data_IF_844672651658
#
_entry.id   IF_844672651658
#
_cell.length_a   1.000
_cell.length_b   1.000
_cell.length_c   1.000
_cell.angle_alpha   90.00
_cell.angle_beta   90.00
_cell.angle_gamma   90.00
#
_symmetry.space_group_name_H-M   'P 1'
#
loop_
_entity.id
_entity.type
_entity.pdbx_description
1 polymer ?
#
# COMPACT_ATOMS: atom_id res chain seq x y z
N UNK A 1 -33.67 -16.59 -10.49
CA UNK A 1 -33.94 -15.31 -9.03
C UNK A 1 -33.51 -14.32 -9.59
N UNK A 2 -34.08 -13.34 -8.98
CA UNK A 2 -34.22 -11.77 -9.26
C UNK A 2 -32.93 -11.91 -8.38
N UNK A 3 -31.65 -10.81 -8.71
CA UNK A 3 -30.89 -10.26 -8.11
C UNK A 3 -30.71 -9.46 -7.03
N UNK A 4 -29.71 -9.49 -5.76
CA UNK A 4 -29.92 -8.55 -4.10
C UNK A 4 -29.66 -7.41 -5.01
N UNK A 5 -30.44 -6.32 -4.98
CA UNK A 5 -30.24 -4.77 -5.46
C UNK A 5 -28.98 -4.40 -4.34
N UNK A 6 -28.18 -3.75 -4.54
CA UNK A 6 -27.01 -3.24 -3.69
C UNK A 6 -27.46 -1.29 -3.73
N UNK A 7 -27.12 -0.71 -2.76
CA UNK A 7 -26.96 0.85 -2.67
C UNK A 7 -25.81 0.84 -2.49
N UNK A 8 -25.72 2.26 -3.19
CA UNK A 8 -24.12 2.41 -3.63
C UNK A 8 -23.09 1.97 -4.47
N UNK A 9 -21.94 2.63 -4.62
CA UNK A 9 -20.91 2.20 -5.79
C UNK A 9 -19.39 1.47 -5.00
N UNK A 10 -19.30 0.55 -5.22
CA UNK A 10 -18.31 -0.34 -4.95
C UNK A 10 -17.42 0.00 -5.79
N UNK A 11 -15.93 0.34 -5.34
CA UNK A 11 -14.75 0.60 -6.12
C UNK A 11 -14.00 -0.53 -6.54
N UNK A 12 -13.93 -1.01 -7.34
CA UNK A 12 -12.79 -2.37 -7.91
C UNK A 12 -11.98 -2.17 -8.31
N UNK A 13 -10.80 -2.30 -8.45
CA UNK A 13 -9.53 -2.21 -8.21
C UNK A 13 -8.51 -3.29 -8.96
N UNK A 14 -8.74 -3.74 -10.26
CA UNK A 14 -7.87 -4.50 -10.97
C UNK A 14 -6.64 -5.04 -10.61
N UNK A 15 -6.06 -6.12 -10.36
CA UNK A 15 -4.57 -6.48 -10.48
C UNK A 15 -3.92 -7.07 -11.48
N UNK A 16 -2.97 -7.57 -11.27
CA UNK A 16 -2.01 -8.06 -12.22
C UNK A 16 -1.94 -9.65 -11.92
N UNK A 17 -1.14 -10.69 -12.82
CA UNK A 17 -0.44 -12.22 -13.14
C UNK A 17 -2.16 -12.75 -12.99
N UNK A 18 -1.94 -14.00 -12.27
CA UNK A 18 -2.96 -14.79 -12.02
C UNK A 18 -3.90 -14.74 -10.78
N UNK A 19 -4.17 -13.47 -10.01
CA UNK A 19 -4.55 -12.70 -9.31
C UNK A 19 -5.80 -12.17 -10.24
N UNK A 20 -5.44 -11.39 -11.61
CA UNK A 20 -6.27 -10.84 -12.41
C UNK A 20 -6.98 -11.77 -12.85
N UNK A 21 -6.90 -12.57 -12.86
CA UNK A 21 -7.48 -14.20 -13.92
C UNK A 21 -8.43 -14.58 -12.98
N UNK A 22 -7.89 -15.16 -11.80
CA UNK A 22 -9.10 -15.28 -10.38
C UNK A 22 -10.01 -13.97 -9.96
N UNK A 23 -9.65 -12.74 -10.20
CA UNK A 23 -10.97 -11.94 -10.01
C UNK A 23 -11.87 -11.75 -11.11
N UNK A 24 -11.42 -11.77 -12.23
CA UNK A 24 -12.59 -11.77 -13.39
C UNK A 24 -13.39 -13.04 -13.11
N UNK A 25 -12.73 -14.36 -12.49
CA UNK A 25 -13.81 -15.22 -12.22
C UNK A 25 -14.69 -15.15 -11.16
N UNK A 26 -13.91 -14.71 -9.83
CA UNK A 26 -14.65 -14.18 -8.99
C UNK A 26 -15.64 -13.37 -9.40
N UNK A 27 -15.64 -12.57 -9.95
CA UNK A 27 -16.67 -11.39 -10.32
C UNK A 27 -17.92 -11.84 -11.24
N UNK A 28 -17.40 -12.39 -12.29
CA UNK A 28 -18.04 -12.84 -13.15
C UNK A 28 -18.95 -14.00 -12.94
N UNK A 29 -18.63 -14.74 -11.86
CA UNK A 29 -19.44 -16.28 -11.50
C UNK A 29 -20.11 -16.45 -10.09
N UNK A 30 -19.24 -15.45 -9.28
CA UNK A 30 -19.82 -15.65 -7.98
C UNK A 30 -20.29 -14.07 -7.47
N UNK A 31 -20.07 -12.88 -8.09
CA UNK A 31 -20.48 -11.62 -7.81
C UNK A 31 -21.71 -11.14 -8.64
N UNK A 32 -21.34 -10.62 -9.91
CA UNK A 32 -22.35 -10.65 -10.93
C UNK A 32 -23.68 -10.94 -10.96
N UNK A 33 -23.56 -12.64 -11.22
CA UNK A 33 -25.08 -13.39 -11.36
C UNK A 33 -25.89 -13.46 -10.04
N UNK A 34 -25.14 -12.65 -8.87
CA UNK A 34 -26.05 -12.94 -7.47
C UNK A 34 -26.74 -11.37 -7.14
N UNK A 35 -25.50 -10.17 -7.72
CA UNK A 35 -25.94 -8.93 -7.03
C UNK A 35 -26.00 -8.02 -8.51
N UNK A 36 -27.25 -7.15 -7.86
CA UNK A 36 -26.77 -5.40 -8.83
C UNK A 36 -26.36 -4.78 -8.28
N UNK A 37 -25.22 -4.37 -8.42
CA UNK A 37 -24.52 -3.69 -7.40
C UNK A 37 -23.95 -2.65 -8.78
N UNK A 38 -22.98 -1.27 -8.29
CA UNK A 38 -22.73 0.06 -9.21
C UNK A 38 -21.29 -0.34 -8.64
N UNK A 39 -20.90 -0.66 -9.49
CA UNK A 39 -19.16 -0.70 -10.00
C UNK A 39 -18.30 0.52 -10.41
N UNK A 40 -17.55 1.69 -10.01
CA UNK A 40 -16.67 2.08 -10.30
C UNK A 40 -15.01 1.35 -10.65
N UNK A 41 -14.93 1.21 -12.10
CA UNK A 41 -13.67 0.23 -11.87
C UNK A 41 -12.37 0.87 -12.94
N UNK A 42 -11.07 0.86 -11.78
CA UNK A 42 -9.98 0.98 -12.30
C UNK A 42 -8.92 0.07 -12.36
N UNK A 43 -8.33 -0.10 -13.43
CA UNK A 43 -7.31 -0.92 -13.83
C UNK A 43 -5.98 -0.62 -13.42
N UNK A 44 -5.00 -0.89 -12.33
CA UNK A 44 -3.83 -1.52 -11.61
C UNK A 44 -3.15 -2.27 -11.74
N UNK A 45 -3.16 -2.73 -13.01
CA UNK A 45 -2.62 -3.50 -13.69
C UNK A 45 -1.17 -2.86 -14.11
N UNK A 46 0.08 -3.24 -14.24
CA UNK A 46 1.10 -3.14 -14.55
C UNK A 46 1.06 -2.12 -15.71
N UNK A 47 0.22 -2.38 -16.69
CA UNK A 47 0.43 -1.97 -18.18
C UNK A 47 0.08 -0.69 -17.91
N UNK A 48 -1.37 -0.53 -17.14
CA UNK A 48 -2.37 0.54 -17.72
C UNK A 48 -1.64 1.38 -16.37
N UNK A 49 -1.07 0.91 -15.32
CA UNK A 49 -0.63 1.91 -14.58
C UNK A 49 0.66 2.40 -15.06
N UNK A 50 1.51 2.24 -15.99
CA UNK A 50 2.77 2.80 -16.98
C UNK A 50 2.32 3.80 -17.83
N UNK A 51 0.77 3.32 -18.44
CA UNK A 51 0.37 4.62 -19.61
C UNK A 51 -0.36 5.36 -19.35
N UNK A 52 -0.73 5.44 -17.18
CA UNK A 52 -0.98 6.55 -16.86
C UNK A 52 -0.36 7.21 -15.96
N UNK A 53 0.80 7.11 -16.04
CA UNK A 53 2.04 7.33 -15.56
C UNK A 53 1.57 6.98 -13.37
N UNK A 54 0.96 6.28 -13.11
CA UNK A 54 0.82 5.80 -11.78
C UNK A 54 -0.53 7.02 -11.39
N UNK A 55 -1.56 7.51 -12.72
CA UNK A 55 -2.82 8.45 -11.86
C UNK A 55 -3.32 7.69 -11.65
N UNK A 56 -3.71 6.44 -12.18
CA UNK A 56 -4.87 5.47 -12.00
C UNK A 56 -5.03 5.22 -10.59
N UNK A 57 -3.92 4.71 -10.39
CA UNK A 57 -3.92 4.30 -8.42
C UNK A 57 -4.17 5.89 -7.37
N UNK A 58 -3.76 6.65 -7.64
CA UNK A 58 -4.02 7.95 -7.03
C UNK A 58 -6.19 8.14 -7.53
N UNK A 59 -6.72 8.23 -8.78
CA UNK A 59 -7.75 8.28 -9.07
C UNK A 59 -8.54 7.42 -8.16
N UNK A 60 -8.05 6.20 -8.12
CA UNK A 60 -8.96 4.73 -7.64
C UNK A 60 -9.09 4.90 -5.91
N UNK A 61 -7.31 6.02 -5.28
CA UNK A 61 -7.79 5.83 -3.87
C UNK A 61 -8.85 7.06 -3.41
N UNK A 62 -8.80 7.87 -4.58
CA UNK A 62 -9.90 9.11 -4.44
C UNK A 62 -11.17 8.74 -4.49
N UNK A 63 -11.39 8.09 -5.37
CA UNK A 63 -12.92 6.77 -5.30
C UNK A 63 -13.09 6.57 -4.38
N UNK A 64 -12.12 5.60 -3.77
CA UNK A 64 -12.81 5.04 -2.23
C UNK A 64 -13.14 5.98 -1.55
N UNK A 65 -12.29 7.16 -1.37
CA UNK A 65 -12.58 7.99 -0.42
C UNK A 65 -14.02 8.86 -0.67
N UNK A 66 -14.43 8.99 -1.57
CA UNK A 66 -15.63 9.19 -2.08
C UNK A 66 -16.86 8.38 -1.86
N UNK A 67 -16.58 6.75 -1.89
CA UNK A 67 -17.43 5.90 -2.08
C UNK A 67 -17.70 5.28 -0.78
N UNK A 68 -16.74 5.07 -0.05
CA UNK A 68 -16.32 5.10 1.48
C UNK A 68 -16.26 3.03 1.31
N UNK A 69 -15.99 2.60 -0.16
CA UNK A 69 -15.79 1.15 0.03
C UNK A 69 -14.69 0.86 -1.59
N UNK A 70 -13.33 -0.03 -1.38
CA UNK A 70 -12.91 -0.41 -2.59
C UNK A 70 -12.95 -1.93 -2.13
N UNK A 71 -12.54 -2.62 -3.06
CA UNK A 71 -11.93 -4.19 -3.36
C UNK A 71 -10.67 -3.87 -4.21
N UNK A 72 -9.78 -4.56 -3.98
CA UNK A 72 -8.59 -4.41 -4.76
C UNK A 72 -7.98 -6.19 -5.26
N UNK A 73 -7.48 -6.54 -5.96
CA UNK A 73 -6.51 -7.13 -6.49
C UNK A 73 -5.52 -6.89 -6.19
N UNK A 74 -4.59 -8.07 -6.33
CA UNK A 74 -3.20 -7.66 -5.97
C UNK A 74 -2.68 -7.84 -7.02
N UNK A 75 -1.21 -6.49 -6.76
CA UNK A 75 -0.78 -5.81 -7.95
C UNK A 75 0.50 -6.08 -7.79
N UNK A 76 1.45 -6.17 -9.14
CA UNK A 76 2.95 -5.90 -8.87
C UNK A 76 3.31 -4.63 -8.43
N UNK A 77 3.92 -4.71 -7.40
CA UNK A 77 5.46 -3.32 -6.98
C UNK A 77 6.73 -3.77 -7.95
N UNK A 78 6.82 -3.28 -9.13
CA UNK A 78 7.91 -3.03 -9.87
C UNK A 78 9.76 -3.33 -9.16
N UNK A 79 10.29 -4.21 -9.02
CA UNK A 79 12.15 -3.70 -9.00
C UNK A 79 12.30 -3.51 -10.83
N UNK A 80 13.97 -3.35 -10.75
CA UNK A 80 14.49 -3.49 -11.84
C UNK A 80 13.95 -4.80 -12.97
N UNK A 81 13.83 -5.77 -12.18
CA UNK A 81 13.57 -7.21 -13.44
C UNK A 81 12.05 -6.83 -14.12
N UNK A 82 11.25 -6.11 -13.28
CA UNK A 82 10.11 -5.61 -13.92
C UNK A 82 10.29 -4.87 -14.81
N UNK A 83 10.93 -3.75 -14.16
CA UNK A 83 11.21 -2.41 -15.68
C UNK A 83 11.47 -3.09 -16.61
N UNK A 84 12.31 -4.01 -16.72
CA UNK A 84 13.30 -4.95 -18.05
C UNK A 84 11.86 -5.56 -18.47
N UNK A 85 11.29 -6.78 -17.72
CA UNK A 85 10.41 -7.53 -18.28
C UNK A 85 9.17 -6.56 -19.12
N UNK A 86 8.21 -5.50 -18.37
CA UNK A 86 7.29 -4.96 -18.80
C UNK A 86 7.90 -3.56 -19.84
N UNK A 87 8.83 -3.45 -19.94
CA UNK A 87 9.38 -1.97 -20.71
C UNK A 87 8.83 -0.74 -19.41
N UNK A 88 9.22 -0.75 -18.69
CA UNK A 88 8.36 0.61 -17.72
C UNK A 88 8.98 2.06 -17.81
N UNK A 89 8.54 2.79 -17.97
CA UNK A 89 8.83 3.99 -18.31
C UNK A 89 9.86 4.35 -16.71
N UNK A 90 9.75 3.94 -15.76
CA UNK A 90 10.43 4.24 -14.66
C UNK A 90 9.96 2.80 -13.73
N UNK A 91 10.54 2.76 -12.59
CA UNK A 91 10.09 2.19 -11.25
C UNK A 91 9.11 2.98 -10.65
N UNK A 92 7.97 2.31 -10.83
CA UNK A 92 6.41 3.01 -9.87
C UNK A 92 6.44 2.64 -8.76
N UNK A 93 6.49 3.04 -7.66
CA UNK A 93 5.63 2.70 -6.31
C UNK A 93 4.62 1.88 -6.25
N UNK A 94 4.39 1.49 -4.85
CA UNK A 94 3.49 0.29 -4.48
C UNK A 94 2.11 0.86 -4.60
N UNK A 95 1.36 0.14 -5.14
CA UNK A 95 -0.09 0.95 -5.42
C UNK A 95 -0.93 0.93 -4.32
N UNK A 96 -0.39 -0.14 -3.28
CA UNK A 96 -0.69 -0.64 -2.10
C UNK A 96 -0.10 0.85 -0.83
N UNK A 97 1.10 0.98 -1.51
CA UNK A 97 1.40 2.42 -0.88
C UNK A 97 0.76 3.83 -1.12
N UNK A 98 0.59 4.17 -2.30
CA UNK A 98 0.14 4.98 -2.59
C UNK A 98 -1.49 5.04 -2.02
N UNK A 99 -2.49 4.19 -2.34
CA UNK A 99 -3.68 3.94 -1.25
C UNK A 99 -3.70 4.58 -0.20
N UNK A 100 -2.81 3.69 0.43
CA UNK A 100 -2.08 4.16 2.45
C UNK A 100 -2.16 5.01 2.58
N UNK A 101 -1.52 6.02 1.65
CA UNK A 101 -1.26 7.40 1.91
C UNK A 101 -2.66 8.35 1.88
N UNK A 102 -2.92 7.88 0.80
CA UNK A 102 -4.04 8.80 0.53
C UNK A 102 -5.66 8.52 1.89
N UNK A 103 -5.58 7.62 1.72
CA UNK A 103 -6.87 7.06 2.86
C UNK A 103 -6.51 6.95 4.41
N UNK A 104 -5.09 6.98 4.79
CA UNK A 104 -4.84 6.42 5.63
C UNK A 104 -5.32 5.51 6.53
N UNK A 105 -5.51 5.29 8.12
CA UNK A 105 -5.97 3.92 8.61
C UNK A 105 -5.07 2.64 8.73
N UNK A 106 -5.46 1.54 9.94
CA UNK A 106 -5.33 0.85 10.33
C UNK A 106 -5.10 -0.46 9.37
N UNK A 107 -4.80 -1.30 8.99
CA UNK A 107 -4.76 -2.51 8.13
C UNK A 107 -5.07 -3.96 9.28
N UNK A 108 -6.26 -3.91 9.29
CA UNK A 108 -6.18 -5.76 9.96
C UNK A 108 -6.03 -6.64 9.26
N UNK A 109 -5.66 -7.49 9.40
CA UNK A 109 -5.28 -9.07 8.99
C UNK A 109 -5.62 -10.37 10.30
N UNK A 110 -6.72 -10.96 9.44
CA UNK A 110 -7.28 -11.71 10.09
C UNK A 110 -6.90 -13.46 9.06
N UNK A 111 -6.80 -14.34 9.75
CA UNK A 111 -6.52 -15.85 9.53
C UNK A 111 -7.73 -16.45 8.93
N UNK A 112 -8.16 -17.04 7.66
CA UNK A 112 -9.63 -17.88 7.16
C UNK A 112 -9.55 -18.92 8.34
N UNK A 113 -10.16 -19.61 9.29
CA UNK A 113 -9.52 -21.10 10.33
C UNK A 113 -11.24 -21.79 8.95
N UNK A 114 -9.92 -23.01 8.64
CA UNK A 114 -10.76 -24.35 8.40
C UNK A 114 -10.41 -25.43 8.94
N UNK A 115 -11.49 -25.55 9.20
CA UNK A 115 -11.49 -27.00 10.66
C UNK A 115 -10.37 -28.43 10.22
N UNK A 116 -10.36 -28.62 9.09
CA UNK A 116 -9.56 -29.35 8.45
C UNK A 116 -7.96 -29.11 8.06
N UNK A 117 -7.43 -27.86 8.06
CA UNK A 117 -5.85 -27.53 8.03
C UNK A 117 -5.19 -27.42 9.36
N UNK A 118 -4.55 -28.14 9.70
CA UNK A 118 -3.58 -28.21 11.02
C UNK A 118 -3.12 -26.65 10.87
N UNK A 119 -2.74 -26.16 11.60
CA UNK A 119 -1.87 -24.91 12.29
C UNK A 119 -0.48 -25.17 12.51
N UNK A 120 0.48 -24.35 11.72
CA UNK A 120 1.26 -24.32 12.43
C UNK A 120 1.90 -23.86 14.03
N UNK A 121 1.24 -23.32 14.58
CA UNK A 121 1.64 -23.42 16.05
C UNK A 121 0.58 -24.12 16.72
N UNK A 122 0.45 -25.21 16.92
CA UNK A 122 -1.18 -25.85 17.50
C UNK A 122 -1.62 -25.22 18.94
N UNK A 123 -0.84 -24.77 19.40
CA UNK A 123 -1.53 -24.15 20.63
C UNK A 123 -2.54 -22.65 20.67
N UNK A 124 -2.45 -22.31 19.31
CA UNK A 124 -3.07 -20.90 18.39
C UNK A 124 -4.84 -21.50 18.16
N UNK A 125 -5.61 -21.64 19.04
CA UNK A 125 -7.04 -21.99 19.09
C UNK A 125 -7.96 -21.35 18.80
N UNK A 126 -7.77 -19.64 18.93
CA UNK A 126 -8.61 -18.62 18.67
C UNK A 126 -7.36 -18.24 17.39
N UNK A 127 -8.02 -17.11 16.49
CA UNK A 127 -7.86 -16.30 16.04
C UNK A 127 -6.74 -15.13 16.40
N UNK A 128 -6.06 -15.00 15.41
CA UNK A 128 -5.21 -13.84 15.96
C UNK A 128 -5.10 -12.67 14.78
N UNK A 129 -5.97 -11.54 15.18
CA UNK A 129 -5.68 -9.96 14.43
C UNK A 129 -4.66 -9.51 14.50
N UNK A 130 -3.77 -9.06 13.30
CA UNK A 130 -3.21 -8.05 12.89
C UNK A 130 -3.31 -6.36 12.91
N UNK A 131 -3.41 -5.90 13.80
CA UNK A 131 -3.16 -4.45 13.64
C UNK A 131 -2.35 -3.66 13.07
N UNK A 132 -2.15 -3.08 12.08
CA UNK A 132 -0.90 -2.73 11.01
C UNK A 132 -0.63 -1.44 11.17
N UNK A 133 -0.18 -0.53 11.66
CA UNK A 133 -0.19 0.92 11.45
C UNK A 133 0.50 1.09 9.88
N UNK A 134 -0.01 1.27 9.17
CA UNK A 134 0.54 1.87 7.69
C UNK A 134 0.59 3.01 7.27
N UNK A 135 1.48 4.18 8.20
CA UNK A 135 1.89 4.99 7.77
C UNK A 135 3.26 5.31 8.48
N UNK A 136 4.07 6.28 7.87
CA UNK A 136 5.27 6.72 8.12
C UNK A 136 6.51 5.97 7.88
N UNK A 137 7.03 5.87 9.15
CA UNK A 137 8.54 5.10 9.18
C UNK A 137 9.33 4.21 8.03
N UNK A 138 9.98 3.05 7.97
CA UNK A 138 10.58 2.57 7.14
C UNK A 138 10.02 2.67 5.82
N UNK A 139 8.60 2.66 6.19
CA UNK A 139 7.58 2.93 4.32
C UNK A 139 8.11 4.42 3.62
N UNK A 140 8.20 5.22 4.38
CA UNK A 140 8.73 6.87 4.02
C UNK A 140 9.67 7.11 4.61
N UNK A 141 10.76 6.53 4.29
CA UNK A 141 12.00 6.87 4.82
C UNK A 141 12.71 7.12 3.46
N UNK A 142 13.85 7.98 3.95
CA UNK A 142 14.74 8.79 3.00
C UNK A 142 16.34 7.48 3.72
N UNK A 143 16.74 6.90 2.65
CA UNK A 143 17.74 6.32 2.53
C UNK A 143 19.16 6.63 1.83
N UNK A 144 20.31 6.76 2.03
CA UNK A 144 21.39 7.32 1.14
C UNK A 144 22.37 6.33 1.47
N UNK A 145 23.12 6.22 0.25
CA UNK A 145 24.51 5.56 0.49
C UNK A 145 25.81 6.68 0.81
N UNK A 146 26.35 6.63 2.02
CA UNK A 146 27.40 7.08 2.64
C UNK A 146 28.96 7.25 1.66
N UNK A 147 29.10 8.32 0.92
CA UNK A 147 30.33 7.82 0.15
C UNK A 147 31.70 7.28 1.02
N UNK A 148 31.66 7.94 2.02
CA UNK A 148 33.48 8.31 2.43
C UNK A 148 33.25 8.34 3.60
N UNK A 149 34.26 8.25 4.77
CA UNK A 149 34.26 9.92 5.59
C UNK A 149 33.67 11.01 5.92
N UNK A 150 33.22 11.23 7.31
CA UNK A 150 31.75 12.50 6.94
C UNK A 150 31.32 12.37 8.53
N UNK A 151 30.45 13.70 8.60
CA UNK A 151 29.65 14.23 9.71
C UNK A 151 28.29 13.61 9.39
N UNK A 152 27.28 12.86 9.67
CA UNK A 152 26.34 12.80 9.30
C UNK A 152 25.16 13.27 10.55
N UNK A 153 24.60 14.56 10.39
CA UNK A 153 23.52 15.34 10.92
C UNK A 153 22.47 15.18 10.45
N UNK A 154 21.34 15.11 12.16
CA UNK A 154 20.00 15.47 11.70
C UNK A 154 19.63 16.78 12.12
N UNK A 155 18.99 17.30 10.82
CA UNK A 155 18.52 19.12 11.42
C UNK A 155 16.93 19.29 11.21
N UNK A 156 16.01 19.94 12.27
CA UNK A 156 14.82 19.96 12.04
C UNK A 156 14.56 21.93 11.92
N UNK A 157 13.92 22.24 11.27
CA UNK A 157 14.34 24.01 11.15
C UNK A 157 12.51 24.02 11.09
N UNK A 158 11.86 24.97 12.87
CA UNK A 158 10.80 25.41 12.70
C UNK A 158 10.45 26.48 11.78
N UNK A 159 8.95 26.26 11.70
CA UNK A 159 8.62 26.88 10.46
C UNK A 159 7.80 28.21 10.86
N UNK A 160 8.06 28.34 12.35
CA UNK A 160 7.62 29.56 12.68
C UNK A 160 8.91 30.22 13.22
N UNK A 161 10.02 30.10 12.29
CA UNK A 161 11.56 31.28 12.43
C UNK A 161 12.48 30.93 13.54
N UNK A 162 11.79 29.86 14.58
CA UNK A 162 12.91 29.27 15.67
C UNK A 162 14.03 28.89 14.93
N UNK A 163 15.01 29.01 16.25
CA UNK A 163 16.22 28.42 15.93
C UNK A 163 16.49 26.59 15.62
N UNK A 164 17.12 26.24 14.22
CA UNK A 164 17.28 25.18 14.00
C UNK A 164 18.11 24.20 15.24
N UNK A 165 17.19 23.03 15.75
CA UNK A 165 18.14 21.79 16.17
C UNK A 165 18.47 21.04 15.19
N UNK A 166 19.89 20.76 15.49
CA UNK A 166 20.39 19.83 14.67
C UNK A 166 21.26 19.03 15.35
N UNK A 167 21.44 17.95 15.50
CA UNK A 167 21.72 16.55 15.99
C UNK A 167 22.60 15.83 15.44
N UNK A 168 24.17 15.62 15.71
CA UNK A 168 25.17 14.32 15.21
C UNK A 168 24.08 13.24 15.49
N UNK A 169 24.17 12.46 14.26
CA UNK A 169 23.74 10.88 14.30
C UNK A 169 24.99 10.01 14.66
N UNK A 170 25.72 10.64 13.39
CA UNK A 170 27.10 9.70 13.65
C UNK A 170 28.07 10.34 12.48
N UNK A 171 29.89 10.16 13.02
CA UNK A 171 30.58 10.48 12.60
C UNK A 171 31.31 8.88 11.54
N UNK A 172 31.02 9.12 9.87
CA UNK A 172 31.32 8.11 9.47
C UNK A 172 32.95 7.87 8.90
N UNK A 173 33.37 6.92 9.76
CA UNK A 173 35.02 6.80 9.53
C UNK A 173 35.29 6.37 7.68
N UNK A 174 34.57 5.71 6.94
CA UNK A 174 34.32 5.57 5.46
C UNK A 174 33.34 5.62 5.16
N UNK A 175 33.06 4.63 3.71
CA UNK A 175 31.53 4.69 3.52
C UNK A 175 30.57 3.45 4.16
N UNK A 176 29.68 4.22 3.85
CA UNK A 176 28.74 3.46 4.82
C UNK A 176 26.92 3.27 3.86
N UNK A 177 25.71 3.80 5.02
CA UNK A 177 24.90 3.51 4.56
C UNK A 177 24.14 4.33 5.93
N UNK A 178 22.91 5.14 5.47
CA UNK A 178 22.36 5.88 6.65
C UNK A 178 20.66 6.11 6.31
N UNK A 179 19.54 6.21 7.15
CA UNK A 179 18.62 6.48 6.52
C UNK A 179 17.26 6.94 7.77
N UNK A 180 16.77 7.99 7.57
CA UNK A 180 15.84 8.95 8.20
C UNK A 180 14.15 8.00 7.84
N UNK A 181 13.26 8.60 9.41
CA UNK A 181 12.25 8.40 8.72
C UNK A 181 12.03 8.98 10.29
N UNK A 182 10.20 9.20 9.99
CA UNK A 182 9.25 9.79 10.67
C UNK A 182 7.86 9.27 10.77
N UNK A 183 7.22 9.88 11.93
CA UNK A 183 5.81 9.71 11.93
C UNK A 183 4.82 10.87 13.03
N UNK A 184 3.76 10.92 12.35
CA UNK A 184 3.13 11.92 13.23
C UNK A 184 2.01 11.35 14.72
N UNK A 185 2.23 12.60 15.15
CA UNK A 185 0.97 12.33 16.45
C UNK A 185 -0.55 11.67 15.83
N UNK A 186 -0.81 12.95 15.47
CA UNK A 186 -2.40 12.13 15.05
C UNK A 186 -2.57 10.52 14.23
N UNK A 187 -1.10 10.65 13.33
CA UNK A 187 -1.55 9.11 13.09
C UNK A 187 -1.46 8.38 13.75
N UNK A 188 -0.56 8.54 14.61
CA UNK A 188 -0.47 7.33 15.78
C UNK A 188 -1.84 7.23 16.59
N UNK A 189 -2.34 8.68 17.64
CA UNK A 189 -3.48 8.21 17.67
C UNK A 189 -4.78 8.32 16.93
N UNK A 190 -4.69 7.62 16.08
CA UNK A 190 -5.93 7.56 14.98
C UNK A 190 -5.41 5.63 14.82
N UNK A 191 -4.24 4.98 15.18
CA UNK A 191 -4.01 3.81 15.03
C UNK A 191 -4.24 2.60 16.09
#
# INVERSE_FOLDING_TARGET
MSKIKVQGTVVDLDGDEMTRIIWSFIKEQLILPYLDVNIEYYDLGMENRDATDDQVTIDAANAIKKHGVGIKCATITPDEARVEEFGLKKMWKSPNGTIRNILGGVIFREPIIISNIPRLVPGWTKPIIVGRHAFGDQYKATDVKIPGAGSLTMTFTPADGGEPMELNIFDFPASGVAMGMYNLDESIREF
#
